data_IF_315352618485
#
_entry.id   IF_315352618485
#
_cell.length_a   1.000
_cell.length_b   1.000
_cell.length_c   1.000
_cell.angle_alpha   90.00
_cell.angle_beta   90.00
_cell.angle_gamma   90.00
#
_symmetry.space_group_name_H-M   'P 1'
#
loop_
_entity.id
_entity.type
_entity.pdbx_description
1 polymer ?
#
# COMPACT_ATOMS: atom_id res chain seq x y z
N UNK A 1 13.53 13.35 20.69
CA UNK A 1 12.47 12.09 20.12
C UNK A 1 13.09 11.03 19.72
N UNK A 2 12.62 10.21 19.92
CA UNK A 2 13.14 8.37 19.99
C UNK A 2 12.01 7.80 18.63
N UNK A 3 12.70 7.04 18.46
CA UNK A 3 12.98 5.86 17.44
C UNK A 3 12.63 4.07 18.17
N UNK A 4 11.49 3.18 17.81
CA UNK A 4 11.53 2.41 18.41
C UNK A 4 10.87 1.35 16.82
N UNK A 5 11.64 0.13 16.41
CA UNK A 5 11.55 -0.93 15.85
C UNK A 5 10.85 -2.51 16.68
N UNK A 6 9.72 -2.38 16.40
CA UNK A 6 8.96 -3.67 16.25
C UNK A 6 8.57 -4.71 15.32
N UNK A 7 9.67 -5.75 15.34
CA UNK A 7 9.69 -6.33 14.32
C UNK A 7 10.13 -7.77 14.67
N UNK A 8 10.14 -9.17 13.40
CA UNK A 8 10.58 -10.34 13.92
C UNK A 8 12.11 -10.32 14.40
N UNK A 9 12.94 -9.12 14.60
CA UNK A 9 14.21 -9.43 15.18
C UNK A 9 14.60 -8.39 16.02
N UNK A 10 13.52 -7.65 16.24
CA UNK A 10 13.83 -6.13 17.74
C UNK A 10 12.64 -5.91 18.34
N UNK A 11 12.51 -5.65 19.07
CA UNK A 11 11.42 -5.33 20.51
C UNK A 11 11.74 -4.03 21.14
N UNK A 12 12.26 -2.90 20.44
CA UNK A 12 11.95 -1.80 20.78
C UNK A 12 10.92 -1.22 21.21
N UNK A 13 10.16 -1.00 22.19
CA UNK A 13 9.25 -0.46 22.05
C UNK A 13 9.08 0.82 22.79
N UNK A 14 9.87 1.42 23.61
CA UNK A 14 9.77 2.37 24.39
C UNK A 14 10.33 3.77 23.59
N UNK A 15 9.40 4.20 22.53
CA UNK A 15 9.97 4.99 21.94
C UNK A 15 8.75 6.38 21.25
N UNK A 16 9.38 7.29 21.23
CA UNK A 16 8.08 8.32 20.56
C UNK A 16 7.85 8.09 19.57
N UNK A 17 8.16 7.39 18.75
CA UNK A 17 8.01 6.68 17.24
C UNK A 17 7.91 5.22 17.43
N UNK A 18 7.08 4.56 17.21
CA UNK A 18 7.22 3.53 17.11
C UNK A 18 7.12 2.46 15.65
N UNK A 19 7.77 1.80 14.97
CA UNK A 19 7.83 1.18 13.87
C UNK A 19 7.33 -0.14 13.79
N UNK A 20 5.89 -0.44 13.33
CA UNK A 20 5.88 -1.47 13.70
C UNK A 20 5.69 -3.06 12.33
N UNK A 21 6.03 -4.27 12.30
CA UNK A 21 5.86 -4.81 11.11
C UNK A 21 4.17 -5.43 11.29
N UNK A 22 3.23 -5.13 10.68
CA UNK A 22 2.47 -5.89 10.21
C UNK A 22 2.06 -6.95 11.13
N UNK A 23 2.82 -7.94 10.92
CA UNK A 23 2.57 -9.73 11.53
C UNK A 23 2.66 -9.90 12.71
N UNK A 24 3.63 -8.51 13.22
CA UNK A 24 3.83 -8.78 14.82
C UNK A 24 3.25 -7.74 15.47
N UNK A 25 2.39 -6.89 15.21
CA UNK A 25 1.35 -5.96 16.01
C UNK A 25 -0.06 -6.60 15.48
N UNK A 26 0.02 -7.36 14.81
CA UNK A 26 -1.49 -8.21 14.68
C UNK A 26 -1.43 -9.39 15.76
N UNK A 27 -0.17 -10.25 16.16
CA UNK A 27 0.43 -11.03 17.56
C UNK A 27 -0.55 -10.39 18.46
N UNK A 28 -1.98 -11.16 19.44
CA UNK A 28 -2.51 -10.80 20.38
C UNK A 28 -1.50 -10.32 21.58
N UNK A 29 -0.77 -11.37 21.87
CA UNK A 29 0.26 -10.90 23.00
C UNK A 29 1.23 -9.99 22.79
N UNK A 30 1.35 -9.26 21.79
CA UNK A 30 2.27 -8.36 21.67
C UNK A 30 1.51 -7.37 21.07
N UNK A 31 0.19 -6.91 20.78
CA UNK A 31 -0.44 -5.87 20.19
C UNK A 31 -0.76 -5.49 22.22
N UNK A 32 -1.38 -6.25 22.77
CA UNK A 32 -1.90 -6.15 24.51
C UNK A 32 -0.78 -5.99 25.51
N UNK A 33 0.26 -5.69 24.64
CA UNK A 33 1.47 -4.82 25.60
C UNK A 33 1.12 -3.36 25.55
N UNK A 34 0.30 -2.60 24.96
CA UNK A 34 0.20 -1.75 24.58
C UNK A 34 -1.61 -1.39 25.29
N UNK A 35 -2.07 -0.06 25.86
CA UNK A 35 -3.44 -0.08 25.79
C UNK A 35 -3.66 0.41 24.73
N UNK A 36 -4.64 0.62 24.55
CA UNK A 36 -5.77 0.84 23.08
C UNK A 36 -5.55 2.04 22.80
N UNK A 37 -5.17 3.22 23.68
CA UNK A 37 -5.38 4.57 23.49
C UNK A 37 -3.90 5.28 23.46
N UNK A 38 -2.61 4.11 23.66
CA UNK A 38 -1.33 4.59 23.45
C UNK A 38 -1.20 5.48 22.66
N UNK A 39 -1.45 5.18 21.27
CA UNK A 39 -0.58 6.10 20.19
C UNK A 39 -1.88 6.87 20.06
N UNK A 40 -1.39 8.03 19.90
CA UNK A 40 -2.51 9.64 19.20
C UNK A 40 -2.24 9.18 17.85
N UNK A 41 -1.55 9.05 17.53
CA UNK A 41 -1.24 8.56 15.61
C UNK A 41 -0.72 7.24 15.30
N UNK A 42 -1.81 6.85 14.18
CA UNK A 42 -1.52 5.40 13.73
C UNK A 42 -1.64 5.84 12.33
N UNK A 43 -0.42 5.17 11.70
CA UNK A 43 -0.20 5.42 10.28
C UNK A 43 -0.25 3.89 9.58
N UNK A 44 -0.87 3.66 8.71
CA UNK A 44 -0.86 2.25 8.06
C UNK A 44 -0.59 2.47 6.50
N UNK A 45 0.65 1.88 6.44
CA UNK A 45 1.04 1.90 5.34
C UNK A 45 0.77 0.33 4.18
N UNK A 46 0.85 0.79 3.04
CA UNK A 46 -0.56 -0.11 2.25
C UNK A 46 -1.98 -0.63 2.79
N UNK A 47 -2.69 0.53 2.66
CA UNK A 47 -3.79 0.93 3.69
C UNK A 47 -4.85 0.17 2.46
N UNK A 48 -4.67 -0.07 1.63
CA UNK A 48 -4.88 -1.38 0.08
C UNK A 48 -5.06 -2.92 0.92
N UNK A 49 -4.66 -3.26 2.47
CA UNK A 49 -4.50 -4.28 2.65
C UNK A 49 -5.54 -4.37 3.94
N UNK A 50 -6.23 -3.02 4.45
CA UNK A 50 -6.86 -2.95 5.91
C UNK A 50 -8.25 -4.18 6.08
N UNK A 51 -8.25 -4.29 4.52
CA UNK A 51 -9.97 -5.33 4.58
C UNK A 51 -9.44 -6.81 5.55
N UNK A 52 -7.74 -7.00 5.22
CA UNK A 52 -7.26 -8.41 5.90
C UNK A 52 -8.07 -8.38 7.28
N UNK A 53 -7.62 -9.79 7.83
CA UNK A 53 -8.28 -9.99 9.06
C UNK A 53 -7.30 -9.57 10.49
N UNK A 54 -6.03 -9.70 9.74
CA UNK A 54 -4.43 -9.18 10.32
C UNK A 54 -4.90 -7.51 10.99
N UNK A 55 -5.19 -6.32 9.33
CA UNK A 55 -5.36 -5.14 10.37
C UNK A 55 -6.79 -5.11 10.50
N UNK A 56 -7.39 -5.56 10.39
CA UNK A 56 -9.05 -5.47 10.99
C UNK A 56 -8.70 -5.36 12.50
N UNK A 57 -7.88 -6.58 13.39
CA UNK A 57 -7.64 -7.01 14.36
C UNK A 57 -6.69 -6.13 15.50
N UNK A 58 -6.08 -5.38 14.47
CA UNK A 58 -5.05 -4.11 14.67
C UNK A 58 -5.86 -2.75 14.98
N UNK A 59 -7.08 -2.59 13.81
CA UNK A 59 -8.00 -0.99 13.69
C UNK A 59 -9.08 -1.26 14.66
N UNK A 60 -9.35 -2.61 15.04
CA UNK A 60 -10.52 -2.80 16.02
C UNK A 60 -10.30 -2.86 17.64
N UNK A 61 -8.74 -2.83 17.80
CA UNK A 61 -8.31 -3.09 18.86
C UNK A 61 -7.19 -1.36 19.54
N UNK A 62 -7.01 -0.75 18.61
CA UNK A 62 -6.33 0.79 18.87
C UNK A 62 -7.48 1.63 18.92
N UNK A 63 -7.59 2.76 19.78
CA UNK A 63 -8.46 4.09 20.10
C UNK A 63 -7.82 5.19 19.55
N UNK A 64 -6.87 5.21 18.45
CA UNK A 64 -6.09 6.37 18.45
C UNK A 64 -6.90 8.02 18.06
N UNK A 65 -6.53 9.17 18.36
CA UNK A 65 -7.21 10.12 17.98
C UNK A 65 -7.19 10.45 16.64
N UNK A 66 -6.02 9.87 15.63
CA UNK A 66 -5.99 9.76 14.12
C UNK A 66 -5.88 8.58 13.50
N UNK A 67 -6.08 7.98 12.51
CA UNK A 67 -5.59 7.71 11.60
C UNK A 67 -5.37 7.62 10.43
N UNK A 68 -4.17 7.61 9.96
CA UNK A 68 -3.72 8.09 8.24
C UNK A 68 -3.79 6.48 7.59
N UNK A 69 -3.94 6.17 6.37
CA UNK A 69 -4.01 5.34 5.43
C UNK A 69 -3.09 5.69 4.70
N UNK A 70 -2.09 5.33 3.96
CA UNK A 70 -1.34 5.94 2.66
C UNK A 70 -1.39 4.38 1.64
N UNK A 71 -1.70 4.26 0.34
CA UNK A 71 -1.63 3.35 -0.50
C UNK A 71 -1.57 3.93 -2.07
N UNK A 72 -0.98 3.50 -2.71
CA UNK A 72 -0.40 4.02 -4.11
C UNK A 72 -1.58 3.07 -5.07
N UNK A 73 -2.38 2.16 -4.47
CA UNK A 73 -3.42 1.22 -5.01
C UNK A 73 -4.79 1.35 -4.30
N UNK A 74 -5.36 2.18 -4.37
CA UNK A 74 -6.66 2.33 -3.39
C UNK A 74 -7.52 1.24 -3.56
N UNK A 75 -7.61 1.23 -5.28
CA UNK A 75 -9.08 0.44 -6.34
C UNK A 75 -8.27 -1.12 -6.27
N UNK A 76 -9.35 -1.44 -5.64
CA UNK A 76 -9.00 -3.34 -5.60
C UNK A 76 -9.96 -3.64 -5.83
N UNK A 77 -9.93 -5.12 -6.78
CA UNK A 77 -10.54 -6.49 -7.07
C UNK A 77 -11.73 -7.30 -6.49
N UNK A 78 -11.33 -6.87 -5.07
CA UNK A 78 -11.87 -7.75 -4.06
C UNK A 78 -13.06 -7.19 -3.48
N UNK A 79 -14.23 -5.89 -4.06
CA UNK A 79 -14.81 -5.56 -3.77
C UNK A 79 -15.02 -5.05 -2.30
N UNK A 80 -13.59 -4.96 -1.64
CA UNK A 80 -12.79 -3.90 -0.02
C UNK A 80 -12.77 -2.94 -0.49
N UNK A 81 -14.06 -1.87 0.08
CA UNK A 81 -13.78 -0.52 -0.03
C UNK A 81 -12.68 0.00 1.29
N UNK A 82 -11.41 0.55 0.34
CA UNK A 82 -10.32 1.01 1.49
C UNK A 82 -10.96 2.26 2.45
N UNK A 83 -11.31 2.93 1.37
CA UNK A 83 -12.31 4.22 1.74
C UNK A 83 -13.16 4.50 3.33
N UNK A 84 -13.84 3.43 3.24
CA UNK A 84 -14.87 3.10 4.53
C UNK A 84 -13.99 2.89 5.59
N UNK A 85 -12.94 2.54 5.51
CA UNK A 85 -11.82 1.82 6.73
C UNK A 85 -11.45 3.27 7.11
N UNK A 86 -11.21 4.29 6.55
CA UNK A 86 -11.22 5.99 7.08
C UNK A 86 -12.28 6.67 6.93
N UNK A 87 -13.43 6.43 7.12
CA UNK A 87 -14.94 7.10 6.81
C UNK A 87 -14.84 8.07 5.74
N UNK A 88 -14.26 7.34 4.53
CA UNK A 88 -14.32 8.31 3.09
C UNK A 88 -13.90 9.68 3.27
N UNK A 89 -12.83 9.97 4.27
CA UNK A 89 -11.81 10.69 4.70
C UNK A 89 -10.90 11.23 3.43
N UNK A 90 -11.03 11.46 2.09
CA UNK A 90 -9.07 11.85 1.81
C UNK A 90 -8.51 12.93 1.70
N UNK A 91 -7.39 13.09 2.58
CA UNK A 91 -6.43 14.09 2.59
C UNK A 91 -5.96 14.68 1.21
N UNK A 92 -5.23 13.45 0.64
CA UNK A 92 -4.78 14.04 -0.24
C UNK A 92 -4.72 12.42 -1.44
N UNK A 93 -4.98 12.72 -2.62
CA UNK A 93 -4.97 11.99 -3.98
C UNK A 93 -3.93 12.76 -5.33
N UNK A 94 -2.98 11.85 -5.81
CA UNK A 94 -2.36 11.94 -6.94
C UNK A 94 -2.12 10.63 -8.02
N UNK A 95 -2.54 10.84 -8.96
CA UNK A 95 -2.86 10.14 -10.29
C UNK A 95 -1.50 10.17 -10.61
N UNK A 96 -1.46 9.10 -11.19
CA UNK A 96 0.12 8.34 -11.79
C UNK A 96 0.86 9.78 -12.75
N UNK A 97 -0.18 10.22 -13.91
CA UNK A 97 0.29 11.03 -14.99
C UNK A 97 0.15 12.53 -14.26
N UNK A 98 -0.06 12.55 -13.20
CA UNK A 98 0.07 13.81 -12.43
C UNK A 98 1.19 13.88 -11.38
N UNK A 99 1.50 12.84 -11.03
CA UNK A 99 2.57 12.72 -10.38
C UNK A 99 4.29 12.87 -11.82
N UNK A 100 3.94 12.23 -12.56
CA UNK A 100 4.82 12.37 -13.41
C UNK A 100 5.22 13.69 -14.27
N UNK A 101 3.70 14.59 -14.21
CA UNK A 101 3.53 15.80 -14.59
C UNK A 101 4.55 17.07 -13.97
N UNK A 102 4.19 16.57 -12.43
CA UNK A 102 4.92 17.00 -11.20
C UNK A 102 5.97 16.45 -11.24
N UNK A 103 6.83 16.10 -11.81
CA UNK A 103 8.16 15.67 -11.80
C UNK A 103 8.24 14.96 -10.12
N UNK A 104 7.61 14.48 -10.06
CA UNK A 104 7.38 13.38 -8.59
C UNK A 104 7.87 12.02 -8.68
N UNK A 105 7.66 11.82 -9.53
CA UNK A 105 8.41 10.50 -10.61
C UNK A 105 9.20 10.81 -11.53
N UNK A 106 9.99 9.66 -11.47
CA UNK A 106 10.85 9.64 -13.12
C UNK A 106 9.94 9.02 -14.35
N UNK A 107 10.13 9.53 -15.65
CA UNK A 107 9.52 9.42 -16.90
C UNK A 107 9.86 8.10 -17.11
N UNK A 108 9.42 7.17 -17.50
CA UNK A 108 9.29 5.84 -18.16
C UNK A 108 8.77 5.78 -19.46
N UNK A 109 9.25 4.95 -20.08
CA UNK A 109 8.18 4.31 -21.68
C UNK A 109 7.93 3.29 -21.31
N UNK A 110 6.46 3.33 -21.52
CA UNK A 110 5.76 1.79 -21.78
C UNK A 110 5.93 0.74 -23.47
N UNK A 111 6.40 -0.11 -23.43
CA UNK A 111 6.25 -1.00 -24.66
C UNK A 111 5.47 -2.00 -24.11
N UNK A 112 4.12 -2.05 -24.85
CA UNK A 112 2.90 -3.19 -24.48
C UNK A 112 3.32 -3.79 -25.99
N UNK A 113 3.46 -5.22 -25.95
CA UNK A 113 3.65 -6.07 -26.91
C UNK A 113 2.24 -6.82 -26.74
N UNK A 114 1.49 -6.43 -28.32
CA UNK A 114 0.22 -6.33 -28.65
C UNK A 114 -0.62 -7.74 -29.17
N UNK A 115 0.43 -8.63 -29.77
CA UNK A 115 0.50 -10.04 -30.21
C UNK A 115 1.50 -10.75 -29.84
N UNK A 116 0.92 -11.95 -29.41
CA UNK A 116 2.03 -13.31 -28.96
C UNK A 116 1.16 -14.14 -29.72
N UNK A 117 1.42 -14.00 -31.27
CA UNK A 117 1.13 -15.44 -32.32
C UNK A 117 1.94 -16.71 -32.34
N UNK A 118 1.56 -17.67 -31.47
CA UNK A 118 2.27 -18.90 -31.86
C UNK A 118 1.55 -19.78 -32.59
N UNK A 119 2.84 -19.57 -33.81
CA UNK A 119 2.58 -20.30 -34.87
C UNK A 119 2.77 -22.28 -34.81
N UNK A 120 1.45 -22.47 -34.48
CA UNK A 120 1.77 -24.18 -33.99
C UNK A 120 2.17 -25.02 -35.08
N UNK A 121 2.70 -24.30 -36.11
CA UNK A 121 3.47 -25.50 -37.04
C UNK A 121 5.15 -25.43 -36.47
N UNK A 122 5.71 -24.44 -35.95
CA UNK A 122 6.88 -24.31 -36.14
C UNK A 122 7.93 -23.88 -34.58
N UNK A 123 6.92 -23.62 -33.34
CA UNK A 123 7.34 -23.57 -31.85
C UNK A 123 8.30 -22.14 -32.26
N UNK A 124 8.46 -21.16 -32.86
CA UNK A 124 8.90 -19.97 -33.07
C UNK A 124 8.05 -18.72 -32.86
N UNK A 125 8.34 -18.26 -31.47
CA UNK A 125 7.79 -17.14 -31.12
C UNK A 125 7.91 -15.87 -32.34
N UNK A 126 7.30 -15.12 -33.39
CA UNK A 126 7.44 -13.88 -33.91
C UNK A 126 6.69 -13.01 -32.71
N UNK A 127 7.79 -12.10 -32.56
CA UNK A 127 7.23 -11.07 -31.39
C UNK A 127 7.09 -9.91 -32.77
N UNK A 128 5.88 -9.04 -32.71
CA UNK A 128 5.31 -8.17 -33.86
C UNK A 128 5.49 -6.80 -33.12
N UNK A 129 6.32 -5.97 -32.98
CA UNK A 129 6.20 -4.52 -32.75
C UNK A 129 4.97 -4.16 -33.29
N UNK A 130 3.83 -3.54 -32.75
CA UNK A 130 2.74 -2.90 -33.02
C UNK A 130 3.10 -0.98 -32.45
N UNK A 131 3.19 -0.55 -33.56
CA UNK A 131 3.52 1.00 -33.86
C UNK A 131 2.39 1.87 -33.09
N UNK A 132 3.30 2.30 -31.90
CA UNK A 132 2.47 2.78 -30.88
C UNK A 132 2.11 4.10 -31.83
N UNK A 133 1.20 4.65 -31.36
CA UNK A 133 1.03 6.48 -31.85
C UNK A 133 1.09 6.83 -30.20
N UNK A 134 2.12 7.81 -30.71
CA UNK A 134 2.48 9.32 -29.81
C UNK A 134 1.12 9.92 -29.79
N UNK A 135 0.06 9.76 -28.33
CA UNK A 135 -0.73 10.88 -28.27
C UNK A 135 0.06 11.66 -27.22
N UNK A 136 0.51 12.96 -28.05
CA UNK A 136 0.92 13.90 -27.40
C UNK A 136 -0.04 15.00 -26.87
N UNK A 137 -0.14 15.84 -25.72
CA UNK A 137 -0.89 16.27 -24.71
C UNK A 137 -0.15 17.63 -25.06
#
# INVERSE_FOLDING_TARGET
KTFGLLSGSSREVEADYLFATMNMMAKPKVREQFAPDEFQMIVIDEAHRTGSSSYQAIMNYFQPDFWLGMTASPERTDDFDVFQAFDHNIAYEIRLQQAMEENLLCPFHYFGITDLRTDEKNRRIKLSLGSLQQTSA
#
